data_IF_372986146824
#
_entry.id   IF_372986146824
#
_cell.length_a   1.000
_cell.length_b   1.000
_cell.length_c   1.000
_cell.angle_alpha   90.00
_cell.angle_beta   90.00
_cell.angle_gamma   90.00
#
_symmetry.space_group_name_H-M   'P 1'
#
loop_
_entity.id
_entity.type
_entity.pdbx_description
1 polymer ?
#
# COMPACT_ATOMS: atom_id res chain seq x y z
N UNK A 1 52.34 -56.42 -45.20
CA UNK A 1 51.15 -56.57 -44.07
C UNK A 1 50.11 -55.03 -44.72
N UNK A 2 50.34 -54.94 -45.82
CA UNK A 2 47.61 -55.73 -45.33
C UNK A 2 47.39 -54.02 -45.07
N UNK A 3 47.31 -52.77 -45.74
CA UNK A 3 45.73 -52.69 -46.50
C UNK A 3 44.61 -52.21 -46.03
N UNK A 4 44.83 -50.60 -46.00
CA UNK A 4 43.18 -50.35 -47.08
C UNK A 4 41.74 -50.06 -45.76
N UNK A 5 41.34 -49.40 -45.87
CA UNK A 5 39.75 -49.15 -46.15
C UNK A 5 39.68 -47.44 -45.74
N UNK A 6 39.72 -46.40 -46.80
CA UNK A 6 39.10 -46.06 -47.93
C UNK A 6 37.24 -46.16 -47.22
N UNK A 7 36.99 -44.89 -47.34
CA UNK A 7 35.56 -44.39 -48.50
C UNK A 7 35.51 -43.01 -48.28
N UNK A 8 35.41 -43.03 -49.45
CA UNK A 8 35.47 -41.43 -50.52
C UNK A 8 33.69 -41.47 -50.11
N UNK A 9 32.98 -40.12 -49.73
CA UNK A 9 32.08 -39.53 -50.18
C UNK A 9 31.85 -37.68 -50.30
N UNK A 10 31.79 -37.65 -51.39
CA UNK A 10 31.74 -35.91 -51.84
C UNK A 10 30.79 -35.22 -51.06
N UNK A 11 31.74 -33.91 -51.27
CA UNK A 11 30.98 -32.44 -50.97
C UNK A 11 29.22 -32.32 -51.98
N UNK A 12 28.40 -32.23 -51.05
CA UNK A 12 27.35 -31.51 -51.92
C UNK A 12 26.34 -30.53 -50.59
N UNK A 13 26.91 -28.87 -50.86
CA UNK A 13 26.24 -27.89 -50.08
C UNK A 13 24.93 -28.28 -49.98
N UNK A 14 24.11 -28.43 -48.44
CA UNK A 14 23.02 -27.89 -48.31
C UNK A 14 22.53 -26.86 -47.79
N UNK A 15 21.17 -26.23 -48.83
CA UNK A 15 20.87 -24.80 -48.84
C UNK A 15 20.53 -24.50 -46.65
N UNK A 16 20.99 -23.02 -46.50
CA UNK A 16 20.45 -22.76 -44.79
C UNK A 16 19.02 -23.05 -45.06
N UNK A 17 18.48 -24.04 -44.02
CA UNK A 17 16.78 -24.17 -43.47
C UNK A 17 17.14 -23.21 -42.81
N UNK A 18 15.71 -22.35 -42.22
CA UNK A 18 15.54 -21.38 -41.64
C UNK A 18 15.41 -22.30 -39.94
N UNK A 19 15.90 -21.97 -39.29
CA UNK A 19 15.92 -22.19 -37.98
C UNK A 19 15.08 -20.87 -37.14
N UNK A 20 14.01 -21.48 -36.67
CA UNK A 20 12.95 -20.76 -35.95
C UNK A 20 13.69 -19.72 -34.98
N UNK A 21 12.90 -18.03 -34.84
CA UNK A 21 13.30 -17.30 -33.74
C UNK A 21 13.42 -18.10 -31.99
N UNK A 22 14.31 -18.46 -31.31
CA UNK A 22 14.10 -18.10 -29.87
C UNK A 22 12.93 -17.24 -29.43
N UNK A 23 12.25 -17.64 -28.94
CA UNK A 23 11.63 -17.01 -27.92
C UNK A 23 12.40 -16.88 -26.51
N UNK A 24 13.05 -15.37 -26.85
CA UNK A 24 13.51 -15.33 -25.49
C UNK A 24 13.14 -14.02 -24.62
N UNK A 25 13.33 -14.27 -23.23
CA UNK A 25 12.73 -13.07 -22.19
C UNK A 25 12.70 -12.15 -22.43
N UNK A 26 13.74 -11.66 -23.10
CA UNK A 26 14.03 -10.36 -23.61
C UNK A 26 13.19 -9.74 -24.79
N UNK A 27 12.24 -10.82 -25.24
CA UNK A 27 11.47 -10.46 -26.65
C UNK A 27 10.29 -10.07 -25.84
N UNK A 28 9.74 -11.03 -25.02
CA UNK A 28 8.45 -10.98 -23.74
C UNK A 28 8.58 -9.24 -22.92
N UNK A 29 9.79 -9.02 -22.60
CA UNK A 29 10.05 -7.63 -22.13
C UNK A 29 10.09 -6.75 -22.79
N UNK A 30 11.04 -7.12 -24.39
CA UNK A 30 10.05 -5.57 -25.23
C UNK A 30 9.05 -5.46 -25.44
N UNK A 31 7.93 -6.74 -25.58
CA UNK A 31 6.27 -6.44 -25.93
C UNK A 31 6.04 -6.15 -24.73
N UNK A 32 6.17 -5.97 -23.54
CA UNK A 32 5.26 -5.64 -22.16
C UNK A 32 5.98 -4.00 -21.95
N UNK A 33 7.13 -3.71 -22.19
CA UNK A 33 7.37 -2.38 -22.30
C UNK A 33 7.14 -1.15 -24.02
N UNK A 34 6.93 -2.06 -24.75
CA UNK A 34 5.42 -1.20 -25.85
C UNK A 34 4.77 -1.06 -25.60
N UNK A 35 4.04 -2.27 -25.11
CA UNK A 35 2.91 -2.48 -24.44
C UNK A 35 2.25 -1.32 -23.61
N UNK A 36 3.14 -0.57 -22.77
CA UNK A 36 3.36 0.90 -21.71
C UNK A 36 3.87 1.88 -21.93
N UNK A 37 3.84 1.94 -23.46
CA UNK A 37 4.54 3.27 -23.89
C UNK A 37 3.44 3.71 -25.15
N UNK A 38 2.34 3.11 -25.24
CA UNK A 38 1.14 3.53 -26.06
C UNK A 38 0.27 4.30 -25.20
N UNK A 39 0.43 6.11 -25.05
CA UNK A 39 -0.04 7.01 -24.89
C UNK A 39 -1.01 6.93 -23.92
N UNK A 40 -0.81 7.77 -22.38
CA UNK A 40 -2.08 7.96 -21.43
C UNK A 40 -2.94 9.01 -22.18
N UNK A 41 -3.73 8.19 -23.40
CA UNK A 41 -4.90 8.98 -23.90
C UNK A 41 -6.21 8.22 -23.20
N UNK A 42 -7.25 8.62 -22.73
CA UNK A 42 -8.28 8.33 -22.09
C UNK A 42 -9.09 7.38 -23.47
N UNK A 43 -8.57 6.26 -23.27
CA UNK A 43 -9.49 5.22 -23.85
C UNK A 43 -10.23 4.63 -23.28
N UNK A 44 -11.88 4.31 -23.88
CA UNK A 44 -12.53 4.35 -23.33
C UNK A 44 -12.46 2.58 -23.62
N UNK A 45 -12.65 1.58 -22.18
CA UNK A 45 -12.62 0.18 -21.77
C UNK A 45 -13.53 -0.13 -22.37
N UNK A 46 -13.92 -1.19 -22.87
CA UNK A 46 -15.09 -2.46 -23.20
C UNK A 46 -15.95 -2.30 -21.91
N UNK A 47 -17.19 -2.06 -21.79
CA UNK A 47 -17.53 -2.28 -20.53
C UNK A 47 -17.68 -4.07 -19.65
N UNK A 48 -17.09 -4.03 -18.49
CA UNK A 48 -16.89 -5.35 -17.99
C UNK A 48 -17.51 -5.81 -16.55
N UNK A 49 -18.99 -5.60 -17.29
CA UNK A 49 -19.96 -6.11 -15.96
C UNK A 49 -19.73 -7.12 -15.21
N UNK A 50 -19.55 -8.10 -15.96
CA UNK A 50 -19.38 -9.71 -15.51
C UNK A 50 -17.85 -9.45 -14.80
N UNK A 51 -17.33 -9.05 -15.03
CA UNK A 51 -16.12 -9.26 -14.10
C UNK A 51 -16.56 -9.49 -12.66
N UNK A 52 -15.13 -10.36 -11.70
CA UNK A 52 -15.49 -10.57 -10.59
C UNK A 52 -14.84 -9.41 -9.84
N UNK A 53 -13.95 -8.20 -10.67
CA UNK A 53 -14.45 -7.10 -9.46
C UNK A 53 -15.17 -6.57 -9.24
N UNK A 54 -16.55 -6.63 -9.90
CA UNK A 54 -17.83 -6.35 -9.47
C UNK A 54 -18.68 -7.43 -8.86
N UNK A 55 -18.36 -8.67 -8.57
CA UNK A 55 -18.87 -9.38 -7.57
C UNK A 55 -18.37 -9.10 -5.94
N UNK A 56 -19.67 -9.96 -5.40
CA UNK A 56 -19.17 -9.82 -3.75
C UNK A 56 -18.01 -10.81 -3.56
N UNK A 57 -17.29 -9.85 -1.75
CA UNK A 57 -16.40 -10.46 -1.25
C UNK A 57 -16.34 -10.29 0.19
N UNK A 58 -16.49 -11.37 1.10
CA UNK A 58 -16.71 -10.64 2.23
C UNK A 58 -14.86 -11.33 3.06
N UNK A 59 -15.19 -9.89 3.80
CA UNK A 59 -13.72 -9.84 4.40
C UNK A 59 -14.07 -9.56 5.94
N UNK A 60 -14.04 -10.26 7.05
CA UNK A 60 -14.09 -10.42 8.10
C UNK A 60 -15.75 -10.28 8.42
N UNK A 61 -16.48 -9.76 9.15
CA UNK A 61 -17.51 -9.22 9.01
C UNK A 61 -18.11 -8.66 7.84
N UNK A 62 -17.35 -8.31 7.12
CA UNK A 62 -17.99 -6.74 5.89
C UNK A 62 -18.23 -7.62 5.03
N UNK A 63 -19.14 -7.86 4.33
CA UNK A 63 -20.08 -8.43 3.14
C UNK A 63 -20.04 -7.40 1.96
N UNK A 64 -18.95 -7.19 0.86
CA UNK A 64 -18.56 -6.18 -0.08
C UNK A 64 -19.38 -6.50 -1.00
N UNK A 65 -20.18 -5.66 -1.82
CA UNK A 65 -21.00 -5.83 -2.83
C UNK A 65 -19.99 -5.60 -4.29
N UNK A 66 -18.85 -5.41 -4.39
CA UNK A 66 -17.49 -5.19 -5.16
C UNK A 66 -16.58 -5.41 -4.43
N UNK A 67 -15.20 -5.34 -5.58
CA UNK A 67 -13.72 -5.72 -5.14
C UNK A 67 -12.89 -4.52 -5.43
N UNK A 68 -13.32 -3.42 -6.17
CA UNK A 68 -12.82 -2.03 -6.20
C UNK A 68 -12.98 -1.25 -4.54
N UNK A 69 -11.91 -1.26 -3.67
CA UNK A 69 -12.06 -0.43 -2.37
C UNK A 69 -10.89 0.57 -2.77
N UNK A 70 -11.18 1.77 -1.88
CA UNK A 70 -10.56 2.89 -1.69
C UNK A 70 -9.66 2.62 -0.76
N UNK A 71 -7.79 2.74 -1.43
CA UNK A 71 -6.70 3.11 -0.20
C UNK A 71 -6.72 4.15 0.30
N UNK A 72 -5.44 3.48 1.40
CA UNK A 72 -5.61 4.44 2.63
C UNK A 72 -4.96 5.69 2.03
N UNK A 73 -5.13 6.95 1.81
CA UNK A 73 -4.63 8.65 0.99
C UNK A 73 -4.68 9.30 2.79
N UNK A 74 -3.36 9.98 2.57
CA UNK A 74 -2.99 11.09 3.55
C UNK A 74 -3.21 11.88 2.88
N UNK A 75 -4.37 13.04 3.28
CA UNK A 75 -5.15 14.08 2.69
C UNK A 75 -4.02 15.38 3.39
N UNK A 76 -3.80 15.44 4.51
CA UNK A 76 -3.59 16.51 5.39
C UNK A 76 -4.60 17.81 5.89
N UNK A 77 -5.87 17.26 5.81
CA UNK A 77 -7.34 18.07 5.67
C UNK A 77 -7.55 17.82 7.56
N UNK A 78 -6.87 17.55 7.94
CA UNK A 78 -7.64 17.62 9.80
C UNK A 78 -6.79 18.62 10.71
N UNK A 79 -7.24 19.47 10.76
CA UNK A 79 -6.67 20.26 11.59
C UNK A 79 -6.51 20.23 13.02
N UNK A 80 -5.43 20.09 13.67
CA UNK A 80 -5.75 19.50 15.22
C UNK A 80 -5.65 18.17 15.08
N UNK A 81 -5.79 17.28 14.04
CA UNK A 81 -6.06 16.00 13.95
C UNK A 81 -7.75 15.36 14.26
N UNK A 82 -8.07 16.39 13.77
CA UNK A 82 -9.75 16.59 13.95
C UNK A 82 -10.14 16.39 12.46
N UNK A 83 -10.94 15.66 12.03
CA UNK A 83 -11.70 15.64 10.55
C UNK A 83 -12.78 16.49 10.76
N UNK A 84 -12.81 17.73 9.72
CA UNK A 84 -13.95 18.50 9.57
C UNK A 84 -15.28 18.30 8.42
N UNK A 85 -15.97 19.23 8.54
CA UNK A 85 -17.45 18.45 7.12
C UNK A 85 -16.51 18.27 6.12
N UNK A 86 -15.60 19.23 6.01
CA UNK A 86 -15.29 18.65 4.08
C UNK A 86 -14.57 16.76 4.21
N UNK A 87 -14.19 16.38 5.08
CA UNK A 87 -13.58 15.25 5.31
C UNK A 87 -14.32 14.36 5.38
N UNK A 88 -15.68 14.60 5.99
CA UNK A 88 -17.31 14.09 6.11
C UNK A 88 -17.81 13.52 4.70
N UNK A 89 -17.85 15.16 3.84
CA UNK A 89 -18.06 15.08 2.38
C UNK A 89 -17.49 14.04 1.39
N UNK A 90 -15.92 13.92 1.87
CA UNK A 90 -15.19 13.75 0.84
C UNK A 90 -15.26 11.88 0.86
N UNK A 91 -15.33 11.28 2.17
CA UNK A 91 -15.19 10.01 2.27
C UNK A 91 -17.29 9.43 1.75
N UNK A 92 -18.09 10.25 2.14
CA UNK A 92 -19.16 10.33 1.52
C UNK A 92 -20.05 9.96 0.10
N UNK A 93 -19.07 11.00 -0.55
CA UNK A 93 -19.02 11.00 -2.01
C UNK A 93 -18.27 9.89 -2.71
N UNK A 94 -17.71 8.96 -1.87
CA UNK A 94 -17.02 7.69 -2.21
C UNK A 94 -17.64 6.76 -2.16
N UNK A 95 -18.15 6.65 -1.18
CA UNK A 95 -18.86 5.68 -0.38
C UNK A 95 -20.19 4.91 -1.51
N UNK A 96 -20.28 3.98 -1.97
CA UNK A 96 -20.73 3.06 -2.76
C UNK A 96 -21.63 2.08 -1.80
N UNK A 97 -22.83 1.72 -2.00
CA UNK A 97 -23.55 1.04 -1.13
C UNK A 97 -22.53 -0.95 -1.58
N UNK A 98 -22.44 -1.25 -0.35
CA UNK A 98 -21.43 -2.65 -0.22
C UNK A 98 -19.81 -2.48 -0.78
N UNK A 99 -19.40 -1.25 -0.73
CA UNK A 99 -18.10 -0.99 -0.93
C UNK A 99 -17.29 -0.57 0.41
N UNK A 100 -15.79 -0.84 0.77
CA UNK A 100 -14.61 -0.67 1.21
C UNK A 100 -14.08 0.77 1.32
N UNK A 101 -14.49 1.60 2.07
CA UNK A 101 -13.08 3.10 2.22
C UNK A 101 -12.17 2.66 3.55
N UNK A 102 -10.80 2.85 2.92
CA UNK A 102 -9.85 2.26 4.20
C UNK A 102 -9.42 3.88 4.19
N UNK A 103 -9.07 4.84 5.62
CA UNK A 103 -9.13 5.72 5.93
C UNK A 103 -7.38 6.74 5.46
N UNK A 104 -7.30 7.66 5.06
CA UNK A 104 -5.87 8.10 5.45
C UNK A 104 -5.68 7.59 6.85
N UNK A 105 -3.95 7.61 6.97
CA UNK A 105 -3.21 6.98 7.80
C UNK A 105 -3.56 7.82 9.13
N UNK A 106 -4.17 7.47 9.98
CA UNK A 106 -4.23 7.64 11.85
C UNK A 106 -3.28 7.33 12.33
N UNK A 107 -2.70 8.71 13.51
CA UNK A 107 -1.62 8.69 14.38
C UNK A 107 -2.57 8.08 15.56
N UNK A 108 -2.03 6.49 16.17
CA UNK A 108 -2.52 6.08 17.18
C UNK A 108 -1.99 6.63 18.56
N UNK A 109 -1.33 7.90 18.58
CA UNK A 109 -0.88 8.33 19.94
C UNK A 109 -0.25 9.65 19.44
N UNK A 110 0.45 10.56 20.06
CA UNK A 110 0.97 11.73 19.57
C UNK A 110 2.15 11.32 19.24
N UNK A 111 3.02 10.24 19.68
CA UNK A 111 4.35 9.83 19.86
C UNK A 111 4.58 9.26 18.35
N UNK A 112 3.37 8.52 17.66
CA UNK A 112 3.21 7.99 16.63
C UNK A 112 3.37 9.12 15.17
N UNK A 113 3.50 10.13 15.86
CA UNK A 113 4.28 11.32 14.35
C UNK A 113 3.89 12.40 14.43
N UNK A 114 2.20 13.11 15.21
CA UNK A 114 2.19 14.53 15.32
C UNK A 114 2.28 15.29 13.93
N UNK A 115 2.15 14.86 12.73
CA UNK A 115 2.52 15.33 11.52
C UNK A 115 0.99 15.89 11.17
N UNK A 116 1.49 16.81 10.75
CA UNK A 116 0.46 18.39 10.84
C UNK A 116 -0.74 18.13 9.63
N UNK A 117 -1.79 18.08 9.76
CA UNK A 117 -3.13 17.92 9.02
C UNK A 117 -3.68 16.78 9.14
N UNK A 118 -2.87 15.44 9.02
CA UNK A 118 -2.82 14.12 9.92
C UNK A 118 -3.74 13.82 10.71
N UNK A 119 -5.10 13.33 10.78
CA UNK A 119 -5.87 12.76 11.94
C UNK A 119 -5.21 11.72 12.62
N UNK A 120 -5.97 11.97 14.25
CA UNK A 120 -5.72 10.73 14.87
C UNK A 120 -6.60 10.06 14.96
N UNK A 121 -6.50 8.87 16.24
CA UNK A 121 -7.52 8.23 16.51
C UNK A 121 -6.78 7.97 17.98
N UNK A 122 -7.30 8.41 19.10
CA UNK A 122 -7.25 7.73 20.41
C UNK A 122 -7.80 9.15 21.70
N UNK A 123 -8.37 9.94 21.01
CA UNK A 123 -8.68 11.18 22.34
C UNK A 123 -10.15 11.05 21.64
N UNK A 124 -11.15 11.98 22.76
CA UNK A 124 -12.29 12.07 22.66
C UNK A 124 -12.89 12.52 21.37
N UNK A 125 -12.07 13.66 21.32
CA UNK A 125 -12.65 14.71 20.70
C UNK A 125 -12.14 13.65 19.08
N UNK A 126 -11.39 12.89 18.47
CA UNK A 126 -11.40 11.61 17.51
C UNK A 126 -12.35 11.11 17.52
N UNK A 127 -12.86 10.35 18.08
CA UNK A 127 -14.05 9.34 18.07
C UNK A 127 -15.20 10.05 17.69
N UNK A 128 -15.81 11.40 18.57
CA UNK A 128 -16.30 12.22 18.31
C UNK A 128 -16.84 12.43 17.16
N UNK A 129 -15.88 12.98 16.61
CA UNK A 129 -15.69 13.77 14.98
C UNK A 129 -15.73 12.88 14.01
N UNK A 130 -15.11 11.59 14.37
CA UNK A 130 -14.59 10.39 12.50
C UNK A 130 -16.05 9.61 12.92
N UNK A 131 -16.64 9.56 14.35
CA UNK A 131 -18.32 8.91 14.19
C UNK A 131 -19.07 9.62 13.26
N UNK A 132 -19.02 11.17 12.67
CA UNK A 132 -19.68 12.03 11.96
C UNK A 132 -19.59 11.46 10.48
N UNK A 133 -18.29 10.86 10.00
CA UNK A 133 -17.46 10.28 8.92
C UNK A 133 -18.52 8.52 9.06
N UNK A 134 -18.09 8.02 9.57
CA UNK A 134 -18.82 6.88 9.73
C UNK A 134 -20.13 6.55 9.66
N UNK A 135 -20.72 7.17 10.37
CA UNK A 135 -21.94 7.36 10.23
C UNK A 135 -22.80 7.68 8.89
N UNK A 136 -22.01 8.78 8.22
CA UNK A 136 -22.35 9.05 6.83
C UNK A 136 -21.95 8.26 5.61
N UNK A 137 -20.97 7.69 5.73
CA UNK A 137 -20.85 6.01 4.94
C UNK A 137 -21.40 5.36 5.14
N UNK A 138 -21.86 4.97 6.42
CA UNK A 138 -22.58 3.85 6.65
C UNK A 138 -24.07 4.10 5.97
N UNK A 139 -24.49 5.65 6.24
CA UNK A 139 -25.57 5.77 5.52
C UNK A 139 -26.02 5.69 4.22
N UNK A 140 -24.59 5.66 3.16
CA UNK A 140 -24.86 5.12 1.91
C UNK A 140 -24.68 3.47 1.91
N UNK A 141 -24.53 2.44 2.80
CA UNK A 141 -24.62 1.15 2.86
C UNK A 141 -23.06 0.85 2.52
N UNK A 142 -22.17 1.81 2.69
CA UNK A 142 -20.83 1.24 2.75
C UNK A 142 -19.86 0.89 4.17
N UNK A 143 -18.98 0.37 4.15
CA UNK A 143 -18.20 -0.09 5.36
C UNK A 143 -16.87 0.93 5.25
N UNK A 144 -16.53 1.15 6.32
CA UNK A 144 -14.98 1.76 6.56
C UNK A 144 -14.14 1.33 7.43
N UNK A 145 -13.06 1.65 6.75
CA UNK A 145 -11.24 0.50 8.03
C UNK A 145 -10.41 1.72 8.59
N UNK A 146 -10.25 2.08 9.39
CA UNK A 146 -9.49 2.98 10.20
C UNK A 146 -8.14 2.65 10.18
N UNK A 147 -7.28 2.93 8.95
CA UNK A 147 -5.51 3.01 8.72
C UNK A 147 -4.97 3.47 10.20
N UNK A 148 -3.99 2.72 11.04
CA UNK A 148 -3.51 3.04 12.53
C UNK A 148 -1.88 2.92 11.71
N UNK A 149 -1.50 4.06 12.08
CA UNK A 149 -0.13 4.23 10.91
C UNK A 149 0.75 5.23 12.55
N UNK A 150 1.65 4.66 12.74
CA UNK A 150 2.88 5.36 13.37
C UNK A 150 4.31 5.21 12.57
N UNK A 151 4.56 6.49 12.55
CA UNK A 151 5.89 6.82 11.17
C UNK A 151 7.34 6.56 11.53
N UNK A 152 7.17 6.24 12.89
CA UNK A 152 8.61 6.28 13.42
C UNK A 152 9.78 6.86 13.16
N UNK A 153 10.90 6.63 12.54
CA UNK A 153 12.21 8.05 12.06
C UNK A 153 11.65 8.54 11.11
N UNK A 154 10.27 8.47 10.35
CA UNK A 154 10.28 9.74 9.54
C UNK A 154 9.55 10.92 10.56
N UNK A 155 9.76 10.51 11.67
CA UNK A 155 8.91 12.03 13.00
C UNK A 155 10.22 12.80 12.94
N UNK A 156 9.73 13.82 13.39
CA UNK A 156 10.89 15.44 13.95
C UNK A 156 10.21 15.59 15.34
N UNK A 157 11.32 16.03 16.24
CA UNK A 157 10.94 16.34 17.38
C UNK A 157 9.92 16.99 17.38
N UNK A 158 10.25 18.20 16.57
CA UNK A 158 9.04 19.38 16.54
C UNK A 158 8.11 19.32 16.55
N UNK A 159 7.05 17.66 16.32
CA UNK A 159 6.62 17.42 15.79
C UNK A 159 6.10 16.57 17.22
N UNK A 160 6.38 16.50 17.83
CA UNK A 160 6.80 15.14 19.04
C UNK A 160 6.53 16.20 20.19
N UNK A 161 6.82 17.39 20.72
CA UNK A 161 6.86 18.33 21.86
C UNK A 161 8.34 17.75 22.14
N UNK A 162 8.86 18.42 21.16
CA UNK A 162 10.60 18.30 21.18
C UNK A 162 11.38 16.31 21.83
N UNK A 163 10.18 15.54 21.66
CA UNK A 163 10.66 14.47 21.89
C UNK A 163 11.74 13.66 20.42
N UNK A 164 12.60 13.02 20.55
CA UNK A 164 13.27 12.22 19.40
C UNK A 164 12.01 11.09 18.74
N UNK A 165 11.93 11.09 17.54
CA UNK A 165 11.35 9.72 16.50
C UNK A 165 11.68 8.81 17.24
N UNK A 166 11.01 7.83 16.82
CA UNK A 166 11.02 6.62 17.96
C UNK A 166 11.64 5.37 16.30
N UNK A 167 12.37 4.32 16.75
CA UNK A 167 12.40 3.69 15.44
C UNK A 167 13.25 2.37 16.05
N UNK A 168 13.35 0.94 15.60
CA UNK A 168 14.48 0.35 15.57
C UNK A 168 15.75 0.08 15.90
N UNK A 169 16.27 1.15 15.50
CA UNK A 169 17.43 1.47 15.55
C UNK A 169 18.27 2.87 15.16
N UNK A 170 19.08 3.36 15.71
CA UNK A 170 20.08 4.53 15.56
C UNK A 170 19.78 5.24 14.31
N UNK A 171 19.01 5.42 13.50
CA UNK A 171 18.96 5.49 12.13
C UNK A 171 18.41 6.61 11.72
N UNK A 172 18.88 7.65 10.34
CA UNK A 172 18.66 9.00 9.79
C UNK A 172 17.95 8.65 8.28
N UNK A 173 17.09 8.80 8.25
CA UNK A 173 16.02 9.05 6.62
C UNK A 173 16.90 9.57 5.42
N UNK A 174 17.76 10.96 6.29
CA UNK A 174 18.72 11.71 4.95
C UNK A 174 17.69 12.62 4.08
N UNK A 175 16.52 12.74 4.82
CA UNK A 175 15.61 13.42 4.22
C UNK A 175 15.38 14.72 4.94
N UNK A 176 14.35 15.23 4.20
CA UNK A 176 13.88 16.65 4.97
C UNK A 176 11.91 16.53 5.15
N UNK A 177 11.57 16.86 6.32
CA UNK A 177 9.75 16.77 6.53
C UNK A 177 9.20 17.86 5.82
N UNK A 178 8.26 17.99 5.72
CA UNK A 178 7.78 18.76 5.16
C UNK A 178 6.15 19.06 5.71
N UNK A 179 6.07 18.09 6.74
CA UNK A 179 4.76 17.89 7.39
C UNK A 179 4.53 18.10 8.72
N UNK A 180 5.33 19.28 8.70
CA UNK A 180 5.10 19.75 10.03
C UNK A 180 4.45 20.74 10.90
N UNK A 181 4.37 21.35 11.96
CA UNK A 181 3.47 22.33 12.51
C UNK A 181 3.86 23.44 11.47
N UNK A 182 3.42 24.55 10.96
CA UNK A 182 3.38 25.61 10.03
C UNK A 182 3.80 25.46 8.81
N UNK A 183 4.35 24.28 8.39
CA UNK A 183 4.91 24.22 6.77
C UNK A 183 6.31 24.33 6.72
N UNK A 184 7.18 24.01 8.03
CA UNK A 184 8.75 24.16 8.09
C UNK A 184 9.09 23.28 7.42
N UNK A 185 10.02 23.18 6.86
CA UNK A 185 11.16 22.10 6.58
C UNK A 185 12.29 21.78 7.61
N UNK A 186 12.09 20.45 7.96
CA UNK A 186 12.64 20.14 8.68
C UNK A 186 13.62 18.94 8.51
N UNK A 187 14.48 19.23 8.69
CA UNK A 187 15.23 17.86 8.59
C UNK A 187 15.12 16.73 9.35
N UNK A 188 15.34 15.09 8.83
CA UNK A 188 15.07 14.19 9.66
C UNK A 188 16.22 14.32 10.91
N UNK A 189 15.86 13.56 11.88
CA UNK A 189 17.06 13.70 13.22
C UNK A 189 17.26 11.93 12.75
N UNK A 190 18.51 11.69 13.64
CA UNK A 190 18.84 10.17 13.90
C UNK A 190 17.29 9.62 14.89
N UNK A 191 16.91 8.71 14.68
CA UNK A 191 15.72 8.03 15.41
C UNK A 191 16.67 7.67 16.77
N UNK A 192 15.43 7.75 17.99
CA UNK A 192 15.57 6.99 19.04
C UNK A 192 15.72 5.51 19.18
N UNK A 193 16.84 4.65 19.27
CA UNK A 193 16.02 3.20 19.37
C UNK A 193 15.39 2.93 20.49
N UNK A 194 14.76 2.64 19.96
CA UNK A 194 13.01 2.00 21.06
C UNK A 194 13.56 1.15 22.18
N UNK A 195 13.87 1.29 23.40
CA UNK A 195 13.80 0.83 24.64
C UNK A 195 12.05 -0.43 24.60
N UNK A 196 12.30 -1.60 25.64
CA UNK A 196 11.83 -2.37 25.60
C UNK A 196 10.07 -1.55 26.22
N UNK A 197 10.38 -0.56 27.19
CA UNK A 197 9.34 0.19 27.77
C UNK A 197 8.70 1.04 26.36
N UNK A 198 9.12 1.50 25.57
CA UNK A 198 9.15 2.25 23.96
C UNK A 198 7.88 1.10 23.54
N UNK A 199 8.42 0.13 23.37
CA UNK A 199 7.82 -0.79 23.04
C UNK A 199 6.66 -1.43 23.25
N UNK A 200 6.65 -2.02 24.49
CA UNK A 200 4.89 -2.12 25.49
C UNK A 200 4.18 -0.61 25.18
N UNK A 201 4.97 0.66 25.52
CA UNK A 201 3.76 1.73 25.75
C UNK A 201 3.22 1.74 23.96
N UNK A 202 3.76 1.44 22.94
CA UNK A 202 3.28 1.79 21.48
C UNK A 202 2.51 0.59 21.36
N UNK A 203 2.56 -0.72 21.92
CA UNK A 203 1.65 -1.88 21.92
C UNK A 203 -0.02 -1.84 22.48
N UNK A 204 0.27 -0.83 23.57
CA UNK A 204 -0.80 -0.61 24.09
C UNK A 204 -1.78 0.72 23.66
N UNK A 205 -0.86 2.00 22.64
CA UNK A 205 -1.37 2.66 22.10
C UNK A 205 -2.14 2.30 20.81
N UNK A 206 -1.51 1.52 20.23
CA UNK A 206 -2.50 0.20 19.11
C UNK A 206 -3.32 -0.25 19.31
N UNK A 207 -3.75 -0.74 21.09
CA UNK A 207 -4.78 -1.59 21.51
C UNK A 207 -5.95 -0.38 21.88
N UNK A 208 -5.44 0.99 22.66
CA UNK A 208 -6.45 1.73 22.61
C UNK A 208 -6.96 2.27 21.33
N UNK A 209 -5.96 2.72 20.41
CA UNK A 209 -6.48 3.41 19.43
C UNK A 209 -7.73 2.38 18.55
N UNK A 210 -7.50 1.29 18.73
CA UNK A 210 -8.28 0.70 17.84
C UNK A 210 -9.64 0.44 18.31
N UNK A 211 -9.48 0.37 19.74
CA UNK A 211 -10.83 0.74 20.99
C UNK A 211 -11.76 1.79 20.32
N UNK A 212 -10.83 3.05 20.47
CA UNK A 212 -11.24 4.07 19.88
C UNK A 212 -11.93 4.35 18.05
N UNK A 213 -11.59 3.40 17.68
CA UNK A 213 -11.54 3.50 16.10
C UNK A 213 -12.75 2.85 16.37
N UNK A 214 -13.22 1.26 16.89
CA UNK A 214 -14.45 0.88 17.04
C UNK A 214 -15.83 1.34 17.62
N UNK A 215 -14.92 2.36 18.62
CA UNK A 215 -15.66 3.19 19.32
C UNK A 215 -16.72 4.37 18.24
N UNK A 216 -15.77 4.64 17.71
CA UNK A 216 -16.21 5.61 16.26
C UNK A 216 -16.91 5.35 15.32
N UNK A 217 -17.23 3.82 15.26
CA UNK A 217 -18.38 2.98 14.28
C UNK A 217 -16.85 2.75 13.09
N UNK A 218 -16.32 2.33 12.82
CA UNK A 218 -15.24 1.55 11.98
C UNK A 218 -15.58 0.18 12.20
N UNK A 219 -15.90 -0.10 10.72
CA UNK A 219 -16.01 -1.52 10.82
C UNK A 219 -14.41 -2.53 10.89
N UNK A 220 -13.29 -1.92 10.83
CA UNK A 220 -12.12 -2.92 10.72
C UNK A 220 -11.39 -1.87 11.28
N UNK A 221 -10.23 -1.89 11.81
CA UNK A 221 -8.96 -1.91 11.78
C UNK A 221 -7.64 -2.11 10.90
N UNK A 222 -7.19 -1.12 10.48
CA UNK A 222 -5.89 -1.74 9.15
C UNK A 222 -4.50 -1.27 9.92
N UNK A 223 -3.76 -2.16 10.43
CA UNK A 223 -2.41 -1.95 10.83
C UNK A 223 -1.12 -1.66 9.73
N UNK A 224 -0.66 -0.32 9.44
CA UNK A 224 -0.04 -0.10 8.72
C UNK A 224 1.30 -0.76 9.26
N UNK A 225 1.75 -1.60 8.16
CA UNK A 225 3.24 -1.49 8.33
C UNK A 225 3.68 -2.18 7.61
N UNK A 226 3.91 -1.28 6.39
CA UNK A 226 4.77 -0.71 5.21
C UNK A 226 5.09 0.69 5.04
N UNK A 227 5.95 0.86 3.36
CA UNK A 227 5.62 1.94 3.58
C UNK A 227 7.07 3.03 4.16
N UNK A 228 7.89 1.87 4.43
CA UNK A 228 9.40 2.52 5.65
C UNK A 228 8.84 3.31 7.06
N UNK A 229 7.55 2.67 7.39
CA UNK A 229 7.02 3.70 9.03
C UNK A 229 7.60 2.12 9.80
N UNK A 230 7.06 2.57 10.97
CA UNK A 230 7.65 1.85 11.84
C UNK A 230 7.52 0.70 12.10
N UNK A 231 6.65 -0.57 12.16
CA UNK A 231 6.77 -1.71 11.86
C UNK A 231 7.13 -2.09 10.63
N UNK A 232 7.16 -1.38 9.32
CA UNK A 232 8.28 -1.98 8.65
C UNK A 232 9.78 -1.58 8.95
N UNK A 233 9.87 -0.38 9.49
CA UNK A 233 11.54 -0.43 10.35
C UNK A 233 12.34 -1.40 11.21
N UNK A 234 11.00 -1.90 11.36
CA UNK A 234 11.84 -3.51 12.24
C UNK A 234 11.88 -4.41 11.92
N UNK A 235 10.90 -4.71 10.44
CA UNK A 235 10.63 -5.89 9.85
C UNK A 235 11.75 -5.81 8.64
N UNK A 236 12.53 -4.47 8.49
CA UNK A 236 13.61 -4.34 7.33
C UNK A 236 14.93 -4.49 7.85
N UNK A 237 15.94 -5.94 7.42
CA UNK A 237 16.93 -5.87 7.57
C UNK A 237 17.88 -5.07 7.54
N UNK A 238 17.76 -3.92 6.44
CA UNK A 238 18.75 -2.53 6.80
C UNK A 238 18.01 -1.73 7.12
N UNK A 239 17.70 -1.81 8.32
CA UNK A 239 17.02 -0.92 9.27
C UNK A 239 17.17 -0.85 10.59
N UNK A 240 16.85 -2.07 11.18
CA UNK A 240 16.57 -2.63 12.33
C UNK A 240 18.30 -4.12 12.76
N UNK A 241 19.02 -2.97 13.27
CA UNK A 241 20.40 -3.61 13.86
C UNK A 241 20.23 -4.18 15.25
N UNK A 242 19.15 -4.15 15.70
CA UNK A 242 18.71 -4.90 17.24
C UNK A 242 19.59 -5.88 17.19
N UNK A 243 19.60 -6.45 18.52
CA UNK A 243 20.80 -7.67 19.00
C UNK A 243 19.51 -8.04 20.33
N UNK A 244 18.37 -7.61 20.46
CA UNK A 244 17.86 -8.40 21.17
C UNK A 244 17.03 -9.38 20.76
N UNK A 245 15.48 -9.58 21.37
CA UNK A 245 14.69 -10.39 20.94
C UNK A 245 13.73 -8.98 19.97
N UNK A 246 14.22 -8.01 19.78
CA UNK A 246 13.14 -7.67 18.38
C UNK A 246 14.01 -7.13 16.92
N UNK A 247 15.23 -8.34 17.06
CA UNK A 247 16.12 -7.70 15.69
C UNK A 247 16.88 -9.13 15.81
N UNK A 248 18.08 -8.95 14.75
CA UNK A 248 19.12 -10.30 14.49
C UNK A 248 18.60 -10.78 13.27
N UNK A 249 17.52 -11.81 13.89
CA UNK A 249 17.05 -12.88 12.76
C UNK A 249 15.60 -12.65 12.48
N UNK A 250 14.79 -13.18 11.20
CA UNK A 250 13.15 -12.87 10.57
C UNK A 250 12.59 -12.59 12.00
N UNK A 251 12.26 -13.82 12.42
CA UNK A 251 11.30 -14.64 13.54
C UNK A 251 11.10 -12.71 14.55
N UNK A 252 12.21 -12.40 15.00
CA UNK A 252 13.11 -11.06 16.35
C UNK A 252 12.36 -10.17 15.47
N UNK A 253 12.51 -9.81 14.14
CA UNK A 253 12.22 -9.05 13.40
C UNK A 253 10.50 -8.26 13.52
N UNK A 254 9.89 -9.68 12.81
CA UNK A 254 8.42 -9.86 13.13
C UNK A 254 7.98 -9.52 14.28
N UNK A 255 8.58 -9.87 15.81
CA UNK A 255 7.49 -10.03 16.78
C UNK A 255 7.24 -8.76 17.19
N UNK A 256 7.62 -7.86 17.23
CA UNK A 256 6.95 -6.01 17.09
C UNK A 256 5.45 -6.08 16.67
N UNK A 257 5.77 -6.15 15.17
CA UNK A 257 4.39 -6.13 14.87
C UNK A 257 2.93 -7.45 15.15
N UNK A 258 4.08 -8.46 15.48
CA UNK A 258 2.93 -9.52 15.74
C UNK A 258 2.35 -9.60 17.57
N UNK A 259 3.31 -8.41 17.94
CA UNK A 259 2.67 -8.58 19.65
C UNK A 259 1.32 -7.30 19.56
N UNK A 260 1.72 -6.57 18.44
CA UNK A 260 0.55 -5.00 18.71
C UNK A 260 -0.28 -5.52 17.53
N UNK A 261 0.25 -6.73 16.59
CA UNK A 261 -1.42 -7.48 15.99
C UNK A 261 -2.08 -8.09 17.24
N UNK A 262 -1.35 -8.77 18.20
CA UNK A 262 -1.94 -9.92 19.16
C UNK A 262 -2.54 -8.94 19.88
N UNK A 263 -2.43 -7.68 20.34
CA UNK A 263 -3.21 -6.74 20.98
C UNK A 263 -4.01 -5.90 20.63
N UNK A 264 -4.22 -5.76 19.56
CA UNK A 264 -5.04 -5.23 18.85
C UNK A 264 -6.30 -6.30 18.36
N UNK A 265 -5.95 -7.45 18.41
CA UNK A 265 -6.97 -8.49 17.75
C UNK A 265 -7.54 -8.93 19.28
N UNK A 266 -6.91 -9.01 20.37
CA UNK A 266 -7.70 -9.00 21.77
C UNK A 266 -8.49 -8.41 22.03
N UNK A 267 -8.40 -7.08 21.51
CA UNK A 267 -9.07 -5.56 21.89
C UNK A 267 -10.61 -5.88 21.16
N UNK A 268 -10.16 -6.16 19.89
CA UNK A 268 -11.62 -5.73 18.89
C UNK A 268 -11.94 -7.22 17.81
N UNK A 269 -11.18 -8.04 18.04
CA UNK A 269 -11.84 -9.61 17.71
C UNK A 269 -10.82 -9.21 15.96
N UNK A 270 -10.32 -10.70 15.80
CA UNK A 270 -9.62 -10.74 14.05
C UNK A 270 -10.27 -10.22 13.33
N UNK A 271 -11.83 -10.59 13.27
CA UNK A 271 -12.36 -10.29 11.96
C UNK A 271 -12.99 -9.04 12.07
N UNK A 272 -12.26 -7.78 12.13
CA UNK A 272 -12.38 -6.55 12.18
C UNK A 272 -10.93 -6.24 12.67
N UNK A 273 -9.74 -6.74 12.28
CA UNK A 273 -8.72 -6.21 12.19
C UNK A 273 -7.51 -6.56 11.07
N UNK A 274 -7.03 -6.10 10.27
CA UNK A 274 -6.36 -6.30 9.25
C UNK A 274 -5.01 -5.52 8.72
N UNK A 275 -4.30 -5.87 7.87
CA UNK A 275 -2.89 -5.47 8.55
C UNK A 275 -2.14 -5.26 6.44
N UNK A 276 -1.62 -4.09 6.44
CA UNK A 276 -1.15 -3.57 5.02
C UNK A 276 0.05 -3.90 5.30
N UNK A 277 1.43 -4.19 3.87
CA UNK A 277 2.72 -4.72 4.39
C UNK A 277 3.18 -4.04 2.48
N UNK A 278 4.38 -3.63 2.74
CA UNK A 278 5.05 -3.15 1.35
C UNK A 278 6.38 -4.44 1.20
N UNK A 279 6.06 -5.96 1.16
CA UNK A 279 7.35 -6.96 0.56
C UNK A 279 8.25 -6.10 -0.27
N UNK A 280 8.06 -5.58 -1.07
CA UNK A 280 9.27 -4.95 -2.04
C UNK A 280 9.24 -3.32 -1.63
N UNK A 281 8.80 -2.55 -1.03
CA UNK A 281 8.95 -1.49 -0.45
C UNK A 281 10.33 -0.88 -0.55
N UNK A 282 10.37 0.07 -0.96
CA UNK A 282 11.89 1.31 -0.81
C UNK A 282 11.22 2.85 -0.44
N UNK A 283 10.17 3.12 0.25
CA UNK A 283 9.89 4.05 0.64
C UNK A 283 10.04 4.39 1.97
N UNK A 284 10.72 5.54 2.10
CA UNK A 284 11.41 5.51 3.24
C UNK A 284 12.55 4.32 4.20
N UNK A 285 12.64 3.57 3.79
CA UNK A 285 13.98 2.77 3.90
C UNK A 285 14.07 2.15 2.85
N UNK A 286 15.63 1.37 2.88
CA UNK A 286 16.37 0.59 2.14
C UNK A 286 15.51 -0.71 1.43
N UNK A 287 15.46 -1.41 0.09
CA UNK A 287 15.13 -2.42 -0.21
C UNK A 287 15.88 -3.57 1.30
N UNK A 288 14.85 -4.13 1.49
CA UNK A 288 14.99 -5.72 2.05
C UNK A 288 16.05 -6.16 1.59
N UNK A 289 17.15 -7.04 2.61
CA UNK A 289 17.83 -7.98 1.96
C UNK A 289 17.57 -9.49 1.54
N UNK A 290 16.68 -10.17 1.98
CA UNK A 290 15.67 -10.85 1.71
C UNK A 290 14.57 -11.05 2.19
N UNK A 291 13.61 -9.91 0.88
CA UNK A 291 12.00 -10.23 1.16
C UNK A 291 11.14 -10.89 0.85
N UNK A 292 11.57 -12.32 0.10
CA UNK A 292 10.80 -12.98 0.26
C UNK A 292 10.87 -13.87 1.51
N UNK A 293 11.42 -13.82 2.08
CA UNK A 293 12.14 -15.15 3.35
C UNK A 293 11.50 -14.21 4.40
N UNK A 294 11.57 -12.99 4.19
CA UNK A 294 11.01 -11.80 5.84
C UNK A 294 9.48 -12.05 5.84
N UNK A 295 9.23 -11.42 4.62
CA UNK A 295 7.71 -11.71 4.41
C UNK A 295 6.33 -13.00 4.13
N UNK A 296 7.23 -13.73 3.98
CA UNK A 296 6.38 -15.07 3.60
C UNK A 296 6.50 -15.81 5.28
N UNK A 297 7.61 -15.69 6.26
CA UNK A 297 7.58 -15.97 7.56
C UNK A 297 6.13 -14.88 8.50
N UNK A 298 6.60 -13.61 8.23
CA UNK A 298 5.46 -13.08 8.72
C UNK A 298 4.06 -13.29 8.63
N UNK A 299 3.67 -13.32 7.19
CA UNK A 299 2.59 -13.69 6.62
C UNK A 299 1.83 -14.61 6.62
N UNK A 300 2.80 -15.83 7.44
CA UNK A 300 2.33 -17.45 7.80
C UNK A 300 2.03 -17.05 9.55
N UNK A 301 2.57 -15.98 9.89
CA UNK A 301 2.63 -15.51 11.46
C UNK A 301 0.95 -15.09 11.26
N UNK A 302 0.74 -14.15 10.50
CA UNK A 302 -0.65 -13.64 10.36
C UNK A 302 -1.72 -14.71 10.14
N UNK A 303 -1.42 -15.27 8.91
CA UNK A 303 -2.63 -16.56 8.78
C UNK A 303 -2.84 -16.98 10.18
N UNK A 304 -2.08 -17.32 10.71
CA UNK A 304 -3.12 -18.48 12.08
C UNK A 304 -3.72 -17.17 12.97
N UNK A 305 -3.84 -16.29 12.72
CA UNK A 305 -4.42 -15.03 13.65
C UNK A 305 -5.61 -14.76 12.89
N UNK A 306 -6.33 -15.03 11.34
CA UNK A 306 -7.28 -14.85 10.66
C UNK A 306 -7.73 -13.49 10.87
N UNK A 307 -6.97 -12.75 10.48
CA UNK A 307 -7.64 -11.56 10.43
C UNK A 307 -8.66 -10.86 9.08
N UNK A 308 -9.01 -9.89 8.77
CA UNK A 308 -10.55 -9.91 8.15
C UNK A 308 -9.43 -10.31 6.83
N UNK A 309 -8.69 -9.28 6.54
CA UNK A 309 -7.69 -9.56 5.32
C UNK A 309 -6.05 -8.83 5.61
N UNK A 310 -5.43 -9.48 4.39
CA UNK A 310 -4.26 -8.72 4.49
C UNK A 310 -3.75 -7.96 3.04
N UNK A 311 -3.59 -6.79 3.17
CA UNK A 311 -3.09 -5.69 1.81
C UNK A 311 -1.86 -5.39 1.47
N UNK A 312 -1.07 -6.03 0.29
CA UNK A 312 0.43 -6.05 -0.23
C UNK A 312 0.51 -4.92 -1.17
N UNK A 313 1.45 -4.67 -0.95
CA UNK A 313 2.07 -3.78 -2.49
C UNK A 313 2.46 -4.42 -3.45
N UNK A 314 2.52 -4.05 -4.43
CA UNK A 314 3.05 -5.18 -5.90
C UNK A 314 4.30 -3.79 -5.91
N UNK A 315 5.98 -5.19 -6.45
CA UNK A 315 6.53 -4.30 -6.46
C UNK A 315 6.92 -3.58 -7.22
N UNK A 316 5.95 -3.01 -8.40
CA UNK A 316 5.70 -1.72 -9.86
C UNK A 316 5.81 -0.52 -8.83
N UNK A 317 4.96 -0.54 -7.77
CA UNK A 317 4.58 0.70 -6.97
C UNK A 317 5.35 1.13 -6.33
N UNK A 318 5.92 2.46 -5.75
CA UNK A 318 6.25 3.25 -4.60
C UNK A 318 5.58 4.52 -4.84
N UNK A 319 5.52 5.03 -3.66
CA UNK A 319 5.12 6.25 -3.30
C UNK A 319 5.63 8.04 -3.90
N UNK A 320 7.12 7.77 -3.51
CA UNK A 320 7.63 8.58 -4.54
C UNK A 320 8.54 8.54 -6.00
N UNK A 321 8.59 7.11 -6.70
CA UNK A 321 9.20 6.95 -7.60
C UNK A 321 8.15 6.64 -8.52
N UNK A 322 8.61 6.92 -10.02
CA UNK A 322 7.75 6.70 -11.17
C UNK A 322 7.83 4.76 -10.75
N UNK A 323 7.35 4.28 -12.15
CA UNK A 323 7.21 3.19 -11.80
C UNK A 323 8.52 2.13 -12.50
N UNK A 324 8.94 2.82 -13.89
CA UNK A 324 10.24 2.74 -14.68
C UNK A 324 11.60 2.67 -13.47
N UNK A 325 11.57 3.83 -12.84
CA UNK A 325 12.62 4.00 -11.95
C UNK A 325 12.26 3.25 -10.78
N UNK A 326 10.91 2.94 -10.43
CA UNK A 326 11.25 1.85 -9.04
C UNK A 326 11.98 0.38 -9.82
N UNK A 327 11.32 0.24 -10.93
CA UNK A 327 12.11 -0.97 -11.24
C UNK A 327 13.06 -1.24 -12.05
N UNK A 328 13.89 0.04 -12.58
CA UNK A 328 15.02 -0.12 -12.73
C UNK A 328 16.41 -0.25 -11.61
N UNK A 329 15.48 0.42 -10.35
CA UNK A 329 16.63 0.48 -9.17
C UNK A 329 16.20 -1.48 -8.66
N UNK A 330 15.17 -1.73 -8.76
CA UNK A 330 14.92 -3.57 -8.07
C UNK A 330 15.96 -4.35 -9.12
N UNK A 331 15.90 -3.90 -10.34
CA UNK A 331 16.88 -4.88 -11.19
C UNK A 331 18.27 -4.94 -10.67
N UNK A 332 18.49 -2.96 -10.27
CA UNK A 332 19.89 -2.67 -10.10
C UNK A 332 20.36 -4.08 -8.61
N UNK A 333 19.27 -3.63 -8.04
CA UNK A 333 19.88 -4.68 -6.72
C UNK A 333 19.86 -5.93 -6.35
N UNK A 334 19.21 -6.58 -7.50
CA UNK A 334 19.09 -7.85 -7.88
C UNK A 334 20.64 -8.38 -8.71
N UNK A 335 20.77 -7.53 -9.97
CA UNK A 335 22.11 -7.71 -10.43
C UNK A 335 23.33 -7.63 -9.27
N UNK A 336 23.45 -6.21 -8.34
CA UNK A 336 24.26 -6.19 -7.59
C UNK A 336 24.45 -7.27 -6.08
N UNK A 337 23.60 -8.32 -6.58
CA UNK A 337 23.42 -9.34 -5.15
C UNK A 337 22.86 -8.79 -3.99
N UNK A 338 22.52 -7.72 -4.00
CA UNK A 338 22.00 -6.75 -2.73
C UNK A 338 20.40 -7.27 -2.09
N UNK A 339 20.12 -8.13 -2.69
CA UNK A 339 18.43 -8.84 -2.23
C UNK A 339 18.51 -10.27 -2.87
N UNK A 340 18.22 -10.96 -2.16
CA UNK A 340 17.90 -13.04 -1.79
C UNK A 340 16.83 -12.64 -3.15
N UNK A 341 16.40 -12.73 -4.23
CA UNK A 341 15.66 -12.75 -5.05
C UNK A 341 16.22 -12.40 -6.81
N UNK A 342 15.60 -13.21 -7.67
CA UNK A 342 15.59 -13.14 -9.19
C UNK A 342 14.54 -12.11 -9.73
N UNK A 343 14.79 -11.87 -11.25
CA UNK A 343 13.65 -10.60 -11.78
C UNK A 343 12.69 -11.89 -11.75
N UNK A 344 12.17 -13.09 -11.81
CA UNK A 344 11.33 -13.69 -11.82
C UNK A 344 10.37 -13.58 -10.48
N UNK A 345 11.13 -13.15 -9.40
CA UNK A 345 9.96 -13.02 -7.82
C UNK A 345 9.64 -12.17 -8.14
N UNK A 346 9.89 -10.82 -8.92
CA UNK A 346 9.67 -9.78 -8.48
C UNK A 346 7.75 -9.68 -8.53
N UNK A 347 6.75 -10.52 -7.92
CA UNK A 347 5.56 -10.54 -7.47
C UNK A 347 4.97 -10.81 -6.65
N UNK A 348 3.91 -10.96 -6.47
CA UNK A 348 3.22 -11.37 -5.27
C UNK A 348 2.53 -13.07 -4.35
N UNK A 349 2.59 -13.77 -5.81
CA UNK A 349 2.36 -15.12 -5.66
C UNK A 349 3.18 -15.64 -4.38
N UNK A 350 4.26 -15.56 -3.68
CA UNK A 350 5.29 -15.92 -3.25
C UNK A 350 4.70 -16.12 -1.60
N UNK A 351 3.47 -14.81 -1.68
CA UNK A 351 2.90 -14.36 -0.58
C UNK A 351 1.56 -15.04 -0.20
N UNK A 352 0.72 -15.46 -1.39
CA UNK A 352 -0.35 -15.99 -1.55
C UNK A 352 -0.36 -17.59 -1.15
N UNK A 353 0.83 -17.73 -1.54
CA UNK A 353 1.32 -19.42 -0.99
C UNK A 353 1.06 -19.56 0.50
N UNK A 354 1.39 -18.54 1.28
CA UNK A 354 1.12 -18.81 2.85
C UNK A 354 -0.21 -17.97 3.36
N UNK A 355 -0.75 -17.59 2.65
CA UNK A 355 -1.98 -16.94 2.80
C UNK A 355 -3.33 -17.81 2.19
N UNK A 356 -3.56 -18.72 3.00
CA UNK A 356 -4.68 -19.96 2.34
C UNK A 356 -5.69 -19.59 2.59
N UNK A 357 -6.09 -18.37 3.72
CA UNK A 357 -7.53 -18.25 4.05
C UNK A 357 -8.38 -17.31 4.17
N UNK A 358 -6.59 -16.14 4.57
CA UNK A 358 -6.73 -14.62 4.53
C UNK A 358 -6.75 -14.32 3.40
N UNK A 359 -8.46 -13.43 3.15
CA UNK A 359 -8.16 -12.59 1.59
C UNK A 359 -7.16 -11.71 1.82
N UNK A 360 -6.69 -11.33 0.10
CA UNK A 360 -5.13 -10.65 -0.30
C UNK A 360 -5.96 -9.77 -0.86
N UNK A 361 -5.68 -8.64 -0.81
CA UNK A 361 -6.08 -7.39 -1.53
C UNK A 361 -5.01 -6.89 -1.58
N UNK A 362 -4.80 -5.85 -3.05
CA UNK A 362 -3.71 -5.38 -3.22
C UNK A 362 -3.93 -4.13 -4.05
N UNK A 363 -2.37 -3.47 -3.91
CA UNK A 363 -2.33 -2.55 -4.21
C UNK A 363 -1.14 -2.02 -5.37
N UNK A 364 -1.11 -1.23 -6.18
CA UNK A 364 0.09 -0.66 -6.92
C UNK A 364 0.00 -0.17 -8.16
N UNK A 365 -0.26 0.89 -8.83
CA UNK A 365 -0.20 1.40 -9.86
C UNK A 365 -1.59 0.61 -11.02
N UNK A 366 -2.72 0.35 -10.01
CA UNK A 366 -3.63 0.31 -10.82
C UNK A 366 -4.49 1.38 -11.45
N UNK A 367 -5.28 0.64 -12.87
CA UNK A 367 -5.64 1.62 -14.01
C UNK A 367 -7.16 1.20 -14.34
N UNK A 368 -7.58 1.47 -15.11
CA UNK A 368 -8.39 1.22 -16.06
C UNK A 368 -8.19 -0.12 -16.90
N UNK A 369 -6.98 -0.50 -16.98
CA UNK A 369 -6.83 -1.25 -18.24
C UNK A 369 -6.20 -2.26 -17.26
N UNK A 370 -5.15 -2.64 -16.60
CA UNK A 370 -5.26 -3.87 -15.48
C UNK A 370 -5.43 -4.31 -14.15
N UNK A 371 -6.31 -3.30 -13.59
CA UNK A 371 -6.97 -3.96 -12.44
C UNK A 371 -7.87 -5.40 -12.49
N UNK A 372 -8.25 -5.81 -13.63
CA UNK A 372 -9.06 -6.87 -14.10
C UNK A 372 -8.37 -8.48 -13.27
N UNK A 373 -7.36 -8.14 -14.57
CA UNK A 373 -6.23 -9.97 -14.69
C UNK A 373 -6.33 -10.55 -13.93
N UNK A 374 -5.43 -9.93 -12.29
CA UNK A 374 -4.81 -10.44 -11.23
C UNK A 374 -6.53 -10.93 -10.02
N UNK A 375 -7.55 -10.71 -10.04
CA UNK A 375 -8.75 -10.61 -9.32
C UNK A 375 -9.23 -11.85 -10.63
N UNK A 376 -9.31 -11.89 -11.95
CA UNK A 376 -9.86 -13.17 -12.73
C UNK A 376 -9.33 -14.16 -12.47
N UNK A 377 -7.94 -14.32 -12.58
CA UNK A 377 -7.24 -15.72 -11.96
C UNK A 377 -7.03 -15.81 -10.27
N UNK A 378 -7.68 -15.21 -9.82
CA UNK A 378 -7.93 -15.09 -8.49
C UNK A 378 -5.96 -14.97 -7.58
N UNK A 379 -5.03 -14.35 -8.31
CA UNK A 379 -3.83 -13.80 -7.85
C UNK A 379 -4.23 -12.86 -6.64
N UNK A 380 -5.25 -12.28 -6.46
CA UNK A 380 -5.58 -11.70 -5.74
C UNK A 380 -7.05 -11.06 -5.13
N UNK A 381 -7.89 -11.32 -4.28
CA UNK A 381 -9.18 -10.98 -3.90
C UNK A 381 -9.73 -9.90 -3.84
N UNK A 382 -8.92 -9.04 -4.13
CA UNK A 382 -9.54 -7.59 -4.96
C UNK A 382 -8.24 -6.46 -4.51
N UNK A 383 -9.10 -5.12 -5.69
CA UNK A 383 -7.67 -4.25 -5.91
C UNK A 383 -8.30 -3.09 -4.88
N UNK A 384 -7.59 -2.75 -4.29
CA UNK A 384 -7.38 -1.08 -3.62
C UNK A 384 -6.84 -0.08 -4.41
N UNK A 385 -7.19 1.05 -4.80
CA UNK A 385 -7.38 1.96 -5.44
C UNK A 385 -6.92 3.70 -4.80
N UNK A 386 -5.92 3.96 -4.76
CA UNK A 386 -5.11 4.79 -4.05
C UNK A 386 -5.60 6.57 -5.37
N UNK A 387 -4.75 7.06 -5.92
CA UNK A 387 -4.81 8.31 -7.22
C UNK A 387 -6.44 8.34 -7.86
N UNK A 388 -6.42 7.30 -8.36
CA UNK A 388 -7.89 7.23 -9.39
C UNK A 388 -9.07 7.77 -7.72
N UNK A 389 -9.38 7.14 -6.99
CA UNK A 389 -10.42 7.16 -6.02
C UNK A 389 -9.95 9.38 -5.62
N UNK A 390 -8.88 9.67 -5.74
CA UNK A 390 -8.67 11.13 -5.04
C UNK A 390 -9.49 11.82 -6.36
N UNK A 391 -9.75 11.35 -7.47
CA UNK A 391 -10.11 12.28 -8.62
C UNK A 391 -11.55 12.08 -9.38
N UNK A 392 -11.99 10.45 -8.57
CA UNK A 392 -12.67 10.12 -9.35
C UNK A 392 -14.13 9.61 -7.84
N UNK A 393 -14.91 10.31 -7.83
CA UNK A 393 -15.59 9.99 -6.09
C UNK A 393 -16.55 8.63 -6.99
N UNK A 394 -16.72 8.97 -8.11
CA UNK A 394 -17.50 7.38 -8.63
C UNK A 394 -16.83 6.51 -9.78
N UNK A 395 -15.43 5.95 -8.65
CA UNK A 395 -14.80 5.25 -9.34
C UNK A 395 -15.33 3.68 -10.04
N UNK A 396 -16.06 3.59 -8.80
CA UNK A 396 -16.51 1.93 -9.26
C UNK A 396 -17.33 1.94 -10.39
N UNK A 397 -18.41 3.05 -10.56
CA UNK A 397 -19.20 3.22 -11.49
C UNK A 397 -18.12 3.33 -12.91
N UNK A 398 -17.30 4.12 -13.02
CA UNK A 398 -16.82 4.08 -14.23
C UNK A 398 -15.59 3.07 -14.40
N UNK A 399 -15.40 2.57 -13.58
CA UNK A 399 -14.70 0.90 -14.13
C UNK A 399 -15.32 0.10 -14.73
N UNK A 400 -16.96 0.31 -14.27
CA UNK A 400 -17.75 -1.26 -14.56
C UNK A 400 -18.52 -0.59 -15.75
N UNK A 401 -18.57 0.51 -16.30
CA UNK A 401 -19.10 0.86 -17.48
C UNK A 401 -17.97 1.10 -18.95
N UNK A 402 -16.36 1.17 -18.31
CA UNK A 402 -15.76 1.47 -19.40
C UNK A 402 -15.23 2.79 -19.20
N UNK A 403 -16.03 4.00 -18.43
CA UNK A 403 -15.41 5.12 -18.51
C UNK A 403 -14.55 5.66 -18.27
N UNK A 404 -14.12 6.85 -19.03
CA UNK A 404 -12.86 7.56 -18.96
C UNK A 404 -12.38 8.14 -17.48
N UNK A 405 -11.23 7.76 -16.89
CA UNK A 405 -11.04 8.34 -15.36
C UNK A 405 -10.90 10.05 -15.72
N UNK A 406 -11.24 10.57 -14.44
CA UNK A 406 -10.63 12.07 -14.30
C UNK A 406 -9.12 11.97 -13.92
N UNK A 407 -8.24 12.27 -14.33
CA UNK A 407 -6.84 12.72 -14.09
C UNK A 407 -6.96 13.29 -12.14
N UNK A 408 -5.90 13.19 -11.23
CA UNK A 408 -5.66 14.33 -10.37
C UNK A 408 -4.87 15.41 -10.32
N UNK A 409 -4.85 16.23 -10.05
CA UNK A 409 -3.97 17.24 -9.67
C UNK A 409 -2.99 16.86 -8.40
N UNK A 410 -1.86 16.66 -8.64
CA UNK A 410 -1.00 16.45 -7.81
C UNK A 410 -0.41 17.47 -6.93
N UNK A 411 -1.03 18.82 -7.60
CA UNK A 411 -0.35 20.31 -6.27
C UNK A 411 -1.60 20.24 -5.20
N UNK A 412 -2.53 19.65 -5.42
CA UNK A 412 -3.65 19.70 -4.50
C UNK A 412 -4.12 18.28 -3.39
N UNK A 413 -3.10 17.09 -4.05
CA UNK A 413 -2.99 15.63 -3.51
C UNK A 413 -2.72 16.14 -1.22
N UNK A 414 -1.84 16.83 -1.67
CA UNK A 414 -1.12 16.86 0.07
C UNK A 414 -1.60 18.81 0.14
N UNK A 415 -2.87 19.16 1.43
CA UNK A 415 -3.09 20.12 1.49
C UNK A 415 -1.71 21.14 2.31
N UNK A 416 -1.04 20.69 2.28
CA UNK A 416 0.35 22.21 2.80
C UNK A 416 0.10 23.41 2.57
N UNK A 417 -0.58 23.86 1.11
CA UNK A 417 -0.62 25.20 0.93
C UNK A 417 -1.75 25.08 0.54
N UNK A 418 -3.19 24.79 0.15
CA UNK A 418 -4.25 24.91 -0.38
C UNK A 418 -5.20 26.22 0.44
N UNK A 419 -6.03 26.82 -0.12
CA UNK A 419 -6.47 28.47 0.24
C UNK A 419 -8.02 27.84 0.85
N UNK A 420 -8.56 27.04 -0.73
CA UNK A 420 -9.75 26.79 -0.05
C UNK A 420 -9.99 25.33 -0.04
N UNK A 421 -10.30 24.43 0.95
CA UNK A 421 -10.28 23.36 1.89
C UNK A 421 -10.92 22.16 1.02
N UNK A 422 -11.87 22.58 -0.06
CA UNK A 422 -12.46 21.82 -0.78
C UNK A 422 -12.11 21.43 -2.38
N UNK A 423 -10.80 22.38 -2.59
CA UNK A 423 -10.09 22.63 -3.93
C UNK A 423 -9.43 20.98 -4.13
N UNK A 424 -9.51 20.64 -5.24
CA UNK A 424 -8.67 19.07 -5.21
C UNK A 424 -9.48 17.84 -4.47
N UNK A 425 -10.55 18.00 -3.62
CA UNK A 425 -10.70 16.77 -2.38
C UNK A 425 -12.19 16.82 -3.03
N UNK A 426 -13.03 17.77 -2.53
CA UNK A 426 -14.18 17.40 -3.12
C UNK A 426 -15.36 17.96 -4.01
N UNK A 427 -14.84 18.80 -5.21
CA UNK A 427 -14.43 19.11 -6.27
C UNK A 427 -14.44 18.43 -7.73
N UNK A 428 -14.16 17.45 -7.50
CA UNK A 428 -13.64 16.47 -8.65
C UNK A 428 -15.30 15.84 -9.13
N UNK A 429 -15.50 16.10 -10.07
CA UNK A 429 -17.09 15.70 -11.07
C UNK A 429 -17.32 14.26 -11.00
N UNK A 430 -18.13 14.06 -10.64
CA UNK A 430 -19.33 12.44 -11.06
C UNK A 430 -19.24 12.93 -12.45
N UNK A 431 -19.34 10.94 -13.03
CA UNK A 431 -19.69 11.00 -14.54
C UNK A 431 -18.32 11.30 -15.42
N UNK A 432 -18.98 10.88 -16.85
CA UNK A 432 -17.61 11.27 -17.55
C UNK A 432 -17.53 12.19 -18.03
N UNK A 433 -16.00 13.20 -17.88
CA UNK A 433 -15.53 14.57 -18.06
C UNK A 433 -14.90 14.67 -19.69
N UNK A 434 -15.31 15.28 -20.60
CA UNK A 434 -14.32 15.85 -21.41
C UNK A 434 -13.03 16.47 -21.21
N UNK A 435 -12.41 16.35 -21.99
CA UNK A 435 -10.72 16.75 -21.76
C UNK A 435 -10.38 18.37 -21.44
N UNK A 436 -11.51 19.16 -21.39
CA UNK A 436 -11.47 20.91 -21.46
C UNK A 436 -11.49 20.66 -20.19
N UNK A 437 -12.47 19.80 -18.86
CA UNK A 437 -12.95 19.95 -17.56
C UNK A 437 -12.14 19.55 -16.67
N UNK A 438 -10.91 18.86 -16.92
CA UNK A 438 -10.24 17.96 -16.29
C UNK A 438 -8.85 18.29 -15.81
N UNK A 439 -8.72 19.33 -16.54
CA UNK A 439 -7.48 20.57 -16.07
C UNK A 439 -7.23 22.00 -15.57
N UNK A 440 -8.66 22.01 -15.24
CA UNK A 440 -8.77 23.22 -14.12
C UNK A 440 -8.91 22.42 -12.77
#
# INVERSE_FOLDING_TARGET
MKLQNRTDITLSSPTPTNFGAHDTAETRLQQIVQHTSSTIMGSTCPPRKSSKLFSPLRLGTMNLEHRVIMSPLTRLRCPGSVPTSVVTEYYTQRATKGGLLITEGMHPSLMAGGLHGVPGMFAPEHIRAWKKVTDAVHAKGAFMACQLWHVGRFGVSVSLGGRPPLSSSATNIGSVNRITPGGVKVPHEVAKPMILQDITDTVDEYMHAAKCAIEAGFDCVEIASGNGYLLDQFLNSNVNFRTDAYGGNKENRARFTLEILDAVIAAVGASRVSIRMSPWGTVWVPLDSNPIANFRYVLSEVEKRRVAYVCLTQPRADLLLEEKTKWDNMYTAIKEGKVAATVEDLHLRHFKEVLETTPILANGNYNSENCFEEVEIGEVDAITFGRWFISNPDLVEKLRLGRRLTKWNMATVYASDVVVESEGYTDYPFGEVEEEKAAK
#
